data_IF_840055444223
#
_entry.id   IF_840055444223
#
_cell.length_a   1.000
_cell.length_b   1.000
_cell.length_c   1.000
_cell.angle_alpha   90.00
_cell.angle_beta   90.00
_cell.angle_gamma   90.00
#
_symmetry.space_group_name_H-M   'P 1'
#
loop_
_entity.id
_entity.type
_entity.pdbx_description
1 polymer ?
#
# COMPACT_ATOMS: atom_id res chain seq x y z
N UNK A 1 -0.77 -9.62 -8.23
CA UNK A 1 -0.48 -8.21 -6.54
C UNK A 1 0.73 -8.93 -6.03
N UNK A 2 1.56 -7.66 -5.19
CA UNK A 2 2.57 -8.34 -4.42
C UNK A 2 2.57 -8.47 -2.99
N UNK A 3 3.33 -9.08 -2.84
CA UNK A 3 3.27 -10.13 -1.88
C UNK A 3 3.50 -9.08 -0.22
N UNK A 4 4.16 -7.90 -0.38
CA UNK A 4 3.96 -7.06 0.37
C UNK A 4 3.00 -6.46 0.89
N UNK A 5 2.45 -6.31 -0.27
CA UNK A 5 1.03 -5.18 -0.10
C UNK A 5 -0.02 -6.47 0.85
N UNK A 6 -0.01 -7.76 -0.19
CA UNK A 6 -0.72 -8.26 0.85
C UNK A 6 -0.99 -8.39 2.34
N UNK A 7 0.37 -8.84 2.80
CA UNK A 7 0.86 -8.42 4.05
C UNK A 7 0.37 -7.32 4.98
N UNK A 8 0.71 -6.11 4.21
CA UNK A 8 0.38 -4.48 4.52
C UNK A 8 -1.18 -4.67 5.15
N UNK A 9 -2.20 -5.31 4.03
CA UNK A 9 -3.08 -5.16 3.44
C UNK A 9 -3.64 -5.83 5.12
N UNK A 10 -3.61 -7.45 5.36
CA UNK A 10 -3.69 -7.89 6.75
C UNK A 10 -3.24 -7.30 7.98
N UNK A 11 -2.18 -7.14 7.99
CA UNK A 11 -2.15 -5.97 9.55
C UNK A 11 -3.08 -5.22 9.50
N UNK A 12 -3.37 -4.09 8.28
CA UNK A 12 -4.33 -3.23 8.38
C UNK A 12 -5.76 -4.17 9.17
N UNK A 13 -6.50 -4.83 8.49
CA UNK A 13 -7.53 -6.21 8.94
C UNK A 13 -7.18 -6.51 10.06
N UNK A 14 -5.88 -7.01 10.51
CA UNK A 14 -5.72 -7.57 11.97
C UNK A 14 -6.01 -6.55 13.06
N UNK A 15 -5.51 -5.21 12.93
CA UNK A 15 -5.44 -3.79 13.61
C UNK A 15 -3.89 -3.98 14.30
N UNK A 16 -3.03 -5.01 13.58
CA UNK A 16 -1.74 -4.66 14.01
C UNK A 16 -0.85 -3.14 13.67
N UNK A 17 -1.62 -2.79 12.55
CA UNK A 17 -1.25 -1.89 11.88
C UNK A 17 -1.87 -0.48 11.45
N UNK A 18 -2.04 0.67 11.81
CA UNK A 18 -3.07 1.60 11.70
C UNK A 18 -3.25 1.73 10.07
N UNK A 19 -4.32 2.56 9.66
CA UNK A 19 -4.62 2.87 8.07
C UNK A 19 -3.53 3.51 7.65
N UNK A 20 -3.24 4.88 8.50
CA UNK A 20 -2.00 5.81 8.32
C UNK A 20 -0.53 4.52 8.99
N UNK A 21 0.18 4.58 7.71
CA UNK A 21 1.74 3.98 8.23
C UNK A 21 2.73 4.38 7.82
N UNK A 22 3.76 4.36 8.42
CA UNK A 22 5.21 4.43 7.82
C UNK A 22 5.93 3.68 7.79
N UNK A 23 6.83 3.77 6.89
CA UNK A 23 7.96 2.57 6.29
C UNK A 23 8.14 1.81 7.28
N UNK A 24 8.77 2.75 8.59
CA UNK A 24 8.84 2.43 9.71
C UNK A 24 7.88 0.89 10.52
N UNK A 25 6.58 1.77 10.78
CA UNK A 25 6.10 0.86 11.55
C UNK A 25 5.07 -0.39 10.28
N UNK A 26 5.66 -0.19 9.18
CA UNK A 26 5.09 -1.82 7.99
C UNK A 26 6.44 -2.71 9.10
N UNK A 27 8.05 -2.01 8.86
CA UNK A 27 9.06 -3.14 9.28
C UNK A 27 8.71 -4.07 10.22
N UNK A 28 7.77 -2.73 11.44
CA UNK A 28 7.94 -3.43 12.70
C UNK A 28 6.57 -4.47 13.00
N UNK A 29 5.70 -4.36 11.59
CA UNK A 29 4.63 -5.66 12.17
C UNK A 29 5.10 -6.80 10.94
N UNK A 30 5.59 -6.06 9.55
CA UNK A 30 5.84 -7.26 8.29
C UNK A 30 6.79 -7.44 8.34
N UNK A 31 7.45 -8.60 8.78
CA UNK A 31 8.88 -8.86 8.46
C UNK A 31 9.51 -9.63 7.43
N UNK A 32 10.62 -9.66 7.39
CA UNK A 32 11.06 -10.17 6.66
C UNK A 32 11.67 -9.78 5.01
N UNK A 33 11.72 -8.31 4.96
CA UNK A 33 12.36 -7.47 3.81
C UNK A 33 12.91 -5.99 4.49
N UNK A 34 13.84 -5.83 4.27
CA UNK A 34 15.16 -4.36 4.20
C UNK A 34 14.39 -3.52 4.36
N UNK A 35 14.71 -2.41 4.97
CA UNK A 35 13.99 -0.86 5.55
C UNK A 35 14.19 -0.45 3.85
N UNK A 36 15.03 -0.57 3.46
CA UNK A 36 15.32 0.38 1.65
C UNK A 36 14.11 -0.26 1.15
N UNK A 37 13.93 -1.41 0.99
CA UNK A 37 12.90 -2.40 0.46
C UNK A 37 11.20 -1.89 0.63
N UNK A 38 11.26 -1.64 1.94
CA UNK A 38 9.58 -0.59 1.97
C UNK A 38 9.88 0.84 1.25
N UNK A 39 10.97 1.41 1.42
CA UNK A 39 11.04 2.69 0.93
C UNK A 39 10.67 2.97 -0.19
N UNK A 40 11.78 1.75 -0.81
CA UNK A 40 11.64 1.95 -2.52
C UNK A 40 10.12 1.58 -3.12
N UNK A 41 9.34 0.45 -2.48
CA UNK A 41 8.38 0.13 -2.91
C UNK A 41 6.99 1.01 -2.75
N UNK A 42 7.09 1.57 -1.37
CA UNK A 42 6.02 2.98 -1.75
C UNK A 42 6.68 4.08 -2.29
N UNK A 43 7.50 4.59 -2.55
CA UNK A 43 7.73 5.35 -2.98
C UNK A 43 7.65 5.15 -5.24
N UNK A 44 8.05 4.39 -5.54
CA UNK A 44 7.21 3.39 -6.31
C UNK A 44 5.81 3.24 -6.80
N UNK A 45 4.93 2.58 -5.95
CA UNK A 45 3.79 2.56 -6.02
C UNK A 45 2.45 3.81 -5.52
N UNK A 46 3.14 5.04 -5.29
CA UNK A 46 2.28 6.26 -4.81
C UNK A 46 1.96 6.80 -6.13
N UNK A 47 0.31 7.47 -5.63
CA UNK A 47 -0.08 8.36 -6.46
C UNK A 47 0.13 8.66 -7.43
N UNK A 48 0.25 9.38 -8.38
CA UNK A 48 1.08 10.02 -9.51
C UNK A 48 2.96 9.27 -9.49
N UNK A 49 3.13 8.49 -9.14
CA UNK A 49 4.36 7.95 -9.57
C UNK A 49 4.50 7.97 -11.56
N UNK A 50 6.08 8.83 -11.56
CA UNK A 50 6.63 8.68 -12.77
C UNK A 50 6.90 7.65 -13.36
N UNK A 51 6.89 6.54 -12.59
CA UNK A 51 7.39 5.48 -13.29
C UNK A 51 6.27 4.22 -14.09
N UNK A 52 5.25 4.79 -13.69
CA UNK A 52 4.04 3.84 -14.92
C UNK A 52 3.58 2.71 -13.60
N UNK A 53 4.27 2.33 -12.31
CA UNK A 53 3.79 1.44 -11.63
C UNK A 53 2.32 1.80 -11.16
N UNK A 54 1.98 -0.04 -11.01
CA UNK A 54 0.48 0.61 -10.09
C UNK A 54 0.27 1.59 -9.20
N UNK A 55 -0.96 2.19 -8.71
CA UNK A 55 -0.48 2.78 -7.97
C UNK A 55 -1.61 2.64 -6.46
N UNK A 56 -0.83 1.79 -5.24
CA UNK A 56 -1.29 1.35 -4.24
C UNK A 56 -1.47 2.43 -2.80
N UNK A 57 -0.47 3.11 -3.03
CA UNK A 57 -0.33 4.23 -1.87
C UNK A 57 -0.59 5.70 -2.42
N UNK A 58 -1.30 6.55 -1.30
CA UNK A 58 -1.31 7.68 -1.16
C UNK A 58 -0.76 7.99 -0.33
N UNK A 59 0.57 9.12 -0.39
CA UNK A 59 1.36 10.04 0.09
C UNK A 59 0.82 11.35 0.90
N UNK A 60 0.79 11.49 2.23
CA UNK A 60 0.10 12.24 3.15
C UNK A 60 1.58 13.55 3.33
N UNK A 61 0.72 14.94 3.51
CA UNK A 61 1.34 15.83 3.73
C UNK A 61 2.33 15.55 5.10
N UNK A 62 1.99 14.68 6.17
CA UNK A 62 3.00 14.42 7.10
C UNK A 62 3.94 13.15 7.05
N UNK A 63 4.15 12.87 5.78
CA UNK A 63 4.89 11.93 5.43
C UNK A 63 4.63 10.42 5.73
N UNK A 64 3.31 10.30 6.00
CA UNK A 64 2.69 8.68 6.31
C UNK A 64 1.97 8.09 4.92
N UNK A 65 1.77 7.08 4.63
CA UNK A 65 1.18 6.63 3.35
C UNK A 65 0.12 5.90 4.28
N UNK A 66 -1.63 5.44 3.27
CA UNK A 66 -2.69 5.00 3.22
C UNK A 66 -2.26 4.30 1.85
N UNK A 67 -2.93 3.00 1.87
CA UNK A 67 -3.60 2.74 0.92
C UNK A 67 -4.73 3.14 0.24
N UNK A 68 -4.46 3.34 -1.22
CA UNK A 68 -5.45 3.71 -1.99
C UNK A 68 -6.72 2.70 -1.97
N UNK A 69 -7.62 2.19 -1.16
CA UNK A 69 -8.61 1.15 -1.28
C UNK A 69 -8.63 1.42 -2.90
N UNK A 70 -8.25 0.04 -3.95
CA UNK A 70 -8.66 -0.10 -5.30
C UNK A 70 -9.82 0.30 -5.36
N UNK A 71 -10.34 1.36 -6.39
CA UNK A 71 -11.72 1.61 -6.48
C UNK A 71 -11.98 0.07 -7.23
N UNK A 72 -12.80 -0.25 -6.89
CA UNK A 72 -14.07 -1.30 -7.40
C UNK A 72 -14.27 -0.70 -8.08
N UNK A 73 -14.04 -0.72 -9.55
CA UNK A 73 -14.76 -0.60 -10.74
C UNK A 73 -16.21 -1.04 -10.02
N UNK A 74 -16.97 -0.64 -10.10
CA UNK A 74 -18.42 -1.24 -9.83
C UNK A 74 -18.23 -1.93 -11.23
N UNK A 75 -18.35 -3.27 -11.00
CA UNK A 75 -18.32 -4.54 -11.73
C UNK A 75 -19.40 -4.18 -13.03
N UNK A 76 -19.13 -3.40 -13.89
CA UNK A 76 -20.31 -3.31 -15.03
C UNK A 76 -20.41 -4.81 -15.31
N UNK A 77 -21.54 -5.21 -14.58
CA UNK A 77 -22.56 -6.22 -15.18
C UNK A 77 -23.04 -5.59 -15.98
N UNK A 78 -23.10 -5.17 -17.38
CA UNK A 78 -23.11 -5.00 -18.66
C UNK A 78 -23.52 -6.68 -18.95
N UNK A 79 -25.16 -7.32 -19.15
CA UNK A 79 -25.70 -7.68 -19.41
C UNK A 79 -25.07 -9.21 -20.91
N UNK A 80 -25.63 -10.17 -20.34
CA UNK A 80 -26.64 -10.40 -21.48
C UNK A 80 -27.62 -11.45 -20.71
#
# INVERSE_FOLDING_TARGET
MARLLEDIKSAIGTGKLAKLFTPGSVAQVVKGYSHNTYTTFFAQHVKGNPWGYPEYFELHPDGKYSIVEESTKPESQSQS
#
